data_IF_048259610121
#
_entry.id   IF_048259610121
#
_cell.length_a   1.000
_cell.length_b   1.000
_cell.length_c   1.000
_cell.angle_alpha   90.00
_cell.angle_beta   90.00
_cell.angle_gamma   90.00
#
_symmetry.space_group_name_H-M   'P 1'
#
loop_
_entity.id
_entity.type
_entity.pdbx_description
1 polymer ?
#
# COMPACT_ATOMS: atom_id res chain seq x y z
N UNK A 1 22.75 36.05 15.90
CA UNK A 1 22.99 35.56 14.93
C UNK A 1 21.81 34.38 15.49
N UNK A 2 21.04 34.04 15.49
CA UNK A 2 20.28 32.79 15.70
C UNK A 2 20.03 31.68 14.51
N UNK A 3 20.80 31.05 13.81
CA UNK A 3 20.82 29.96 12.79
C UNK A 3 19.93 29.39 13.53
N UNK A 4 18.81 28.83 13.85
CA UNK A 4 18.10 27.92 13.71
C UNK A 4 17.79 26.99 12.51
N UNK A 5 18.35 25.95 12.40
CA UNK A 5 18.80 25.13 11.69
C UNK A 5 17.02 24.22 12.11
N UNK A 6 16.29 24.53 11.22
CA UNK A 6 15.02 23.60 10.52
C UNK A 6 15.54 22.34 10.08
N UNK A 7 15.69 21.46 11.21
CA UNK A 7 15.82 20.21 10.41
C UNK A 7 14.71 19.76 9.57
N UNK A 8 15.18 19.93 8.64
CA UNK A 8 14.25 19.09 7.92
C UNK A 8 13.60 17.70 8.14
N UNK A 9 12.72 17.47 8.58
CA UNK A 9 12.37 16.06 9.11
C UNK A 9 11.78 15.24 7.68
N UNK A 10 12.34 14.97 6.51
CA UNK A 10 12.68 13.80 5.75
C UNK A 10 11.80 12.62 6.16
N UNK A 11 10.61 12.65 5.15
CA UNK A 11 9.08 11.98 5.64
C UNK A 11 10.12 10.94 5.21
N UNK A 12 9.87 9.32 6.61
CA UNK A 12 10.72 8.61 6.57
C UNK A 12 10.02 7.49 4.76
N UNK A 13 10.95 7.01 3.95
CA UNK A 13 10.04 6.29 2.76
C UNK A 13 9.12 5.47 3.31
N UNK A 14 8.05 5.21 2.75
CA UNK A 14 6.99 3.95 2.87
C UNK A 14 7.86 2.71 3.18
N UNK A 15 7.82 1.70 4.08
CA UNK A 15 8.07 0.36 4.32
C UNK A 15 8.05 -0.34 2.98
N UNK A 16 9.06 -0.82 2.67
CA UNK A 16 8.59 -1.96 1.32
C UNK A 16 8.08 -3.12 1.73
N UNK A 17 6.85 -3.59 0.94
CA UNK A 17 6.30 -4.68 1.59
C UNK A 17 6.06 -5.52 0.10
N UNK A 18 6.58 -7.17 0.72
CA UNK A 18 6.72 -8.27 -0.25
C UNK A 18 5.19 -9.11 0.00
N UNK A 19 4.98 -9.53 -0.91
CA UNK A 19 4.03 -10.72 -1.21
C UNK A 19 3.77 -11.68 -2.50
N UNK A 20 3.63 -12.86 -2.05
CA UNK A 20 3.62 -13.88 -3.06
C UNK A 20 2.06 -14.66 -3.38
N UNK A 21 1.70 -15.50 -4.35
CA UNK A 21 0.84 -16.44 -4.31
C UNK A 21 -0.88 -15.95 -4.85
N UNK A 22 -0.96 -14.47 -5.60
CA UNK A 22 -1.66 -13.66 -5.39
C UNK A 22 -2.57 -14.28 -6.44
N UNK A 23 -3.99 -14.13 -5.77
CA UNK A 23 -5.04 -15.09 -7.01
C UNK A 23 -6.19 -13.95 -6.38
N UNK A 24 -7.01 -13.83 -7.94
CA UNK A 24 -8.48 -13.22 -7.58
C UNK A 24 -9.32 -14.21 -6.83
N UNK A 25 -10.09 -13.11 -6.05
CA UNK A 25 -11.06 -14.07 -4.76
C UNK A 25 -12.46 -13.48 -5.50
N UNK A 26 -12.85 -12.23 -5.58
CA UNK A 26 -13.75 -11.56 -6.02
C UNK A 26 -13.75 -10.51 -6.95
N UNK A 27 -14.46 -10.18 -7.42
CA UNK A 27 -15.02 -9.36 -8.56
C UNK A 27 -16.07 -8.39 -8.16
N UNK A 28 -16.01 -7.24 -8.23
CA UNK A 28 -17.44 -6.11 -7.84
C UNK A 28 -16.87 -4.80 -8.67
N UNK A 29 -18.25 -3.88 -8.75
CA UNK A 29 -18.32 -2.90 -9.46
C UNK A 29 -17.15 -1.69 -8.78
N UNK A 30 -16.60 -2.00 -7.86
CA UNK A 30 -15.49 -1.12 -7.31
C UNK A 30 -14.06 -1.43 -7.79
N UNK A 31 -13.79 -2.31 -8.12
CA UNK A 31 -12.99 -3.27 -8.64
C UNK A 31 -12.68 -5.03 -8.29
N UNK A 32 -11.23 -5.05 -8.06
CA UNK A 32 -11.07 -6.76 -8.05
C UNK A 32 -10.60 -6.93 -6.72
N UNK A 33 -10.79 -8.21 -5.64
CA UNK A 33 -10.37 -8.48 -4.64
C UNK A 33 -9.00 -9.62 -4.86
N UNK A 34 -7.85 -9.84 -4.65
CA UNK A 34 -7.04 -10.12 -4.74
C UNK A 34 -7.09 -11.15 -3.16
N UNK A 35 -6.23 -12.53 -3.26
CA UNK A 35 -5.45 -13.09 -1.74
C UNK A 35 -4.03 -13.38 -1.83
N UNK A 36 -3.33 -13.28 -1.18
CA UNK A 36 -2.08 -12.74 -1.78
C UNK A 36 -1.62 -13.16 -0.05
N UNK A 37 -0.06 -13.71 -0.31
CA UNK A 37 0.53 -14.57 1.37
C UNK A 37 1.46 -13.20 1.39
N UNK A 38 1.37 -12.70 2.60
CA UNK A 38 3.01 -11.77 3.33
C UNK A 38 4.16 -12.71 3.59
N UNK A 39 5.27 -12.12 2.54
CA UNK A 39 6.41 -12.93 2.68
C UNK A 39 7.01 -12.70 3.70
N UNK A 40 7.11 -11.60 4.56
CA UNK A 40 7.82 -11.73 6.38
C UNK A 40 6.79 -12.29 7.36
N UNK A 41 5.35 -12.45 7.02
CA UNK A 41 4.76 -13.04 8.20
C UNK A 41 4.09 -14.39 8.28
N UNK A 42 3.64 -14.23 6.80
CA UNK A 42 2.98 -15.59 5.87
C UNK A 42 1.48 -15.88 5.54
N UNK A 43 1.03 -14.51 6.60
CA UNK A 43 -0.21 -14.75 6.91
C UNK A 43 -1.16 -13.77 5.15
N UNK A 44 -1.94 -14.84 5.64
CA UNK A 44 -3.17 -14.52 4.19
C UNK A 44 -3.62 -12.98 4.25
N UNK A 45 -3.63 -12.49 3.33
CA UNK A 45 -4.17 -11.03 3.08
C UNK A 45 -5.42 -10.75 1.63
N UNK A 46 -6.02 -10.27 1.77
CA UNK A 46 -6.76 -9.55 1.29
C UNK A 46 -6.38 -8.27 0.38
N UNK A 47 -6.28 -7.92 -0.91
CA UNK A 47 -5.89 -6.76 -1.45
C UNK A 47 -6.89 -6.35 -2.57
N UNK A 48 -7.56 -5.18 -2.04
CA UNK A 48 -8.78 -4.82 -2.97
C UNK A 48 -7.72 -3.53 -3.75
N UNK A 49 -7.83 -3.91 -5.11
CA UNK A 49 -7.61 -3.24 -6.36
C UNK A 49 -8.48 -2.17 -6.76
N UNK A 50 -8.94 -0.73 -6.23
CA UNK A 50 -9.95 0.15 -7.08
C UNK A 50 -9.18 0.79 -7.95
N UNK A 51 -9.89 1.20 -8.84
CA UNK A 51 -9.80 2.68 -9.83
C UNK A 51 -10.11 3.57 -9.03
N UNK A 52 -9.08 4.65 -9.00
CA UNK A 52 -8.83 5.63 -8.59
C UNK A 52 -9.01 6.88 -9.29
N UNK A 53 -10.33 7.35 -9.58
CA UNK A 53 -10.11 8.53 -10.81
C UNK A 53 -9.87 9.73 -9.84
N UNK A 54 -8.79 9.93 -10.79
CA UNK A 54 -7.94 11.26 -10.40
C UNK A 54 -9.01 12.68 -10.10
N UNK A 55 -10.39 12.71 -10.36
CA UNK A 55 -11.27 14.10 -9.93
C UNK A 55 -11.92 13.43 -8.89
N UNK A 56 -11.15 12.40 -8.00
CA UNK A 56 -11.90 12.26 -6.71
C UNK A 56 -11.00 11.86 -5.73
N UNK A 57 -10.33 12.79 -5.24
CA UNK A 57 -8.96 12.84 -4.30
C UNK A 57 -10.06 12.93 -2.63
#
# INVERSE_FOLDING_TARGET
EIKTAVKLQQWPRPPEVSYTDTKVIGNGSFGVVYQAKLCDTGELVAIKKVLQDKRFK
#
